data_IF_703108190487
#
_entry.id   IF_703108190487
#
_cell.length_a   1.000
_cell.length_b   1.000
_cell.length_c   1.000
_cell.angle_alpha   90.00
_cell.angle_beta   90.00
_cell.angle_gamma   90.00
#
_symmetry.space_group_name_H-M   'P 1'
#
loop_
_entity.id
_entity.type
_entity.pdbx_description
1 polymer ?
#
# COMPACT_ATOMS: atom_id res chain seq x y z
N UNK A 1 19.32 47.96 39.20
CA UNK A 1 19.59 47.13 37.37
C UNK A 1 19.57 45.73 37.71
N UNK A 2 18.29 44.74 38.11
CA UNK A 2 18.03 43.67 38.05
C UNK A 2 16.91 43.66 36.63
N UNK A 3 15.85 44.22 36.77
CA UNK A 3 15.03 43.98 35.64
C UNK A 3 15.29 43.83 34.30
N UNK A 4 16.71 44.54 33.69
CA UNK A 4 16.88 44.79 32.51
C UNK A 4 17.22 43.21 31.79
N UNK A 5 18.08 42.85 32.92
CA UNK A 5 18.63 41.02 32.55
C UNK A 5 17.58 40.52 32.75
N UNK A 6 16.34 40.00 33.45
CA UNK A 6 15.46 39.44 32.89
C UNK A 6 14.31 39.69 31.86
N UNK A 7 14.41 40.98 31.14
CA UNK A 7 13.95 41.35 30.04
C UNK A 7 14.91 39.84 28.70
N UNK A 8 16.19 39.91 28.88
CA UNK A 8 17.03 39.85 27.89
C UNK A 8 16.61 38.19 28.09
N UNK A 9 16.49 37.35 28.93
CA UNK A 9 16.09 36.26 28.85
C UNK A 9 14.70 35.95 28.63
N UNK A 10 14.17 36.49 28.46
CA UNK A 10 12.59 36.71 27.59
C UNK A 10 12.68 36.40 26.15
N UNK A 11 13.83 37.64 25.42
CA UNK A 11 13.49 37.42 24.23
C UNK A 11 14.21 36.07 23.60
N UNK A 12 15.10 35.58 24.10
CA UNK A 12 15.65 34.92 23.32
C UNK A 12 15.00 33.67 23.39
N UNK A 13 13.82 33.34 24.50
CA UNK A 13 12.79 32.05 23.89
C UNK A 13 11.76 32.27 22.90
N UNK A 14 11.97 33.86 22.87
CA UNK A 14 10.81 33.60 21.12
C UNK A 14 11.36 33.83 19.69
N UNK A 15 12.53 33.05 19.37
CA UNK A 15 12.98 33.01 18.18
C UNK A 15 13.26 30.91 18.06
N UNK A 16 13.04 30.54 18.91
CA UNK A 16 13.03 28.91 18.85
C UNK A 16 11.46 28.38 18.26
N UNK A 17 10.77 29.41 17.98
CA UNK A 17 8.92 28.77 17.43
C UNK A 17 8.88 29.57 16.51
N UNK A 18 9.92 29.57 15.41
CA UNK A 18 9.10 29.59 14.23
C UNK A 18 9.50 28.88 12.76
N UNK A 19 8.57 27.89 13.11
CA UNK A 19 8.13 26.83 12.33
C UNK A 19 6.64 26.43 11.76
N UNK A 20 6.39 27.38 11.83
CA UNK A 20 4.43 27.72 11.25
C UNK A 20 4.96 27.28 9.54
N UNK A 21 5.16 26.22 9.00
CA UNK A 21 5.23 25.62 8.20
C UNK A 21 3.81 25.32 7.86
N UNK A 22 2.88 25.96 7.61
CA UNK A 22 1.12 25.62 7.26
C UNK A 22 1.36 24.82 5.74
N UNK A 23 1.70 23.06 6.42
CA UNK A 23 1.25 22.16 5.36
C UNK A 23 -0.48 22.30 5.85
N UNK A 24 -0.79 22.68 5.39
CA UNK A 24 -2.65 22.35 4.97
C UNK A 24 -2.29 20.83 4.83
N UNK A 25 -2.59 19.87 5.83
CA UNK A 25 -2.78 18.38 5.75
C UNK A 25 -4.05 18.55 5.09
N UNK A 26 -4.25 18.66 4.10
CA UNK A 26 -5.49 18.04 3.36
C UNK A 26 -6.13 16.58 4.31
N UNK A 27 -7.08 16.97 4.72
CA UNK A 27 -7.63 15.85 5.78
C UNK A 27 -7.94 14.31 4.93
N UNK A 28 -6.87 13.77 4.56
CA UNK A 28 -6.73 12.67 3.90
C UNK A 28 -6.13 11.63 4.62
N UNK A 29 -7.63 10.81 4.88
CA UNK A 29 -7.70 9.68 5.73
C UNK A 29 -6.62 9.00 6.62
N UNK A 30 -7.09 9.06 8.25
CA UNK A 30 -6.59 8.23 9.37
C UNK A 30 -5.23 7.62 9.10
N UNK A 31 -3.87 7.64 9.56
CA UNK A 31 -2.19 6.88 9.27
C UNK A 31 -3.27 5.74 9.80
N UNK A 32 -2.53 4.64 9.37
CA UNK A 32 -2.95 3.42 9.62
C UNK A 32 -1.47 2.77 9.18
N UNK A 33 -0.64 2.78 10.43
CA UNK A 33 0.92 2.34 10.19
C UNK A 33 1.06 1.51 9.45
N UNK A 34 1.56 0.84 8.59
CA UNK A 34 2.38 0.18 7.39
C UNK A 34 2.34 -1.20 7.63
N UNK A 35 1.05 -2.16 8.17
CA UNK A 35 1.22 -3.64 8.73
C UNK A 35 1.36 -4.54 7.19
N UNK A 36 2.03 -4.27 6.18
CA UNK A 36 2.74 -4.59 5.23
C UNK A 36 3.09 -5.62 5.25
N UNK A 37 3.51 -6.87 5.05
CA UNK A 37 4.52 -7.57 5.13
C UNK A 37 5.96 -7.04 4.70
N UNK A 38 6.90 -7.09 5.30
CA UNK A 38 8.17 -6.80 4.36
C UNK A 38 8.87 -7.60 3.65
N UNK A 39 9.46 -7.18 2.50
CA UNK A 39 9.91 -8.24 1.21
C UNK A 39 11.47 -7.85 1.13
N UNK A 40 12.55 -8.71 0.62
CA UNK A 40 13.94 -8.66 0.93
C UNK A 40 13.78 -8.22 -0.89
N UNK A 41 14.69 -7.16 -0.64
CA UNK A 41 15.62 -6.52 -1.83
C UNK A 41 15.99 -7.61 -3.28
N UNK A 42 16.52 -9.00 -2.57
CA UNK A 42 16.18 -10.24 -3.52
C UNK A 42 15.58 -10.56 -4.34
N UNK A 43 14.15 -10.40 -3.53
CA UNK A 43 13.14 -10.75 -4.36
C UNK A 43 12.94 -10.05 -5.28
N UNK A 44 13.39 -8.58 -5.80
CA UNK A 44 12.98 -8.20 -6.67
C UNK A 44 13.92 -8.31 -7.90
N UNK A 45 15.66 -8.43 -7.07
CA UNK A 45 16.65 -8.70 -8.43
C UNK A 45 16.47 -10.42 -9.14
N UNK A 46 15.85 -11.36 -8.47
CA UNK A 46 15.33 -12.15 -9.35
C UNK A 46 13.97 -12.44 -9.76
N UNK A 47 13.29 -11.09 -9.71
CA UNK A 47 12.46 -10.88 -10.51
C UNK A 47 13.15 -10.06 -11.69
N UNK A 48 13.80 -9.43 -11.75
CA UNK A 48 14.46 -8.87 -12.97
C UNK A 48 15.60 -9.42 -13.51
N UNK A 49 15.95 -10.93 -12.87
CA UNK A 49 16.39 -11.62 -13.84
C UNK A 49 16.15 -12.84 -14.18
N UNK A 50 14.38 -13.04 -13.67
CA UNK A 50 13.59 -13.81 -14.33
C UNK A 50 13.01 -13.32 -16.08
N UNK A 51 13.75 -14.15 -17.59
CA UNK A 51 13.32 -13.69 -18.53
C UNK A 51 11.78 -13.58 -19.01
N UNK A 52 11.19 -13.09 -20.19
CA UNK A 52 9.96 -12.70 -19.96
C UNK A 52 9.53 -13.89 -20.52
N UNK A 53 8.40 -14.66 -19.40
CA UNK A 53 8.20 -15.43 -19.36
C UNK A 53 6.85 -15.01 -18.50
N UNK A 54 5.33 -14.78 -18.88
CA UNK A 54 4.22 -13.97 -17.62
C UNK A 54 4.58 -14.91 -16.71
N UNK A 55 4.34 -14.19 -15.74
CA UNK A 55 5.39 -14.63 -14.41
C UNK A 55 4.03 -15.44 -13.18
N UNK A 56 4.45 -17.08 -13.39
CA UNK A 56 3.90 -17.88 -12.46
C UNK A 56 3.35 -17.58 -11.59
N UNK A 57 3.80 -16.69 -10.86
CA UNK A 57 3.77 -16.64 -9.43
C UNK A 57 3.11 -15.42 -9.09
N UNK A 58 1.98 -15.90 -8.13
CA UNK A 58 0.61 -14.76 -8.26
C UNK A 58 0.68 -13.66 -7.70
N UNK A 59 1.86 -13.79 -6.66
CA UNK A 59 2.45 -12.37 -6.00
C UNK A 59 3.02 -11.52 -7.12
N UNK A 60 3.13 -11.68 -8.32
CA UNK A 60 3.41 -10.79 -9.11
C UNK A 60 2.44 -10.36 -10.60
N UNK A 61 1.47 -10.63 -10.65
CA UNK A 61 0.18 -10.98 -11.26
C UNK A 61 -0.18 -9.71 -10.41
N UNK A 62 -0.15 -10.15 -8.97
CA UNK A 62 -0.94 -8.71 -8.23
C UNK A 62 0.09 -7.51 -7.95
N UNK A 63 1.68 -7.70 -8.22
CA UNK A 63 2.39 -6.48 -8.58
C UNK A 63 2.11 -6.34 -9.24
N UNK A 64 1.48 -6.11 -11.00
CA UNK A 64 1.25 -5.59 -11.90
C UNK A 64 -0.24 -4.99 -11.54
N UNK A 65 -1.10 -5.39 -10.66
CA UNK A 65 -2.31 -4.70 -10.37
C UNK A 65 -1.73 -3.55 -9.34
N UNK A 66 -1.00 -3.77 -8.54
CA UNK A 66 -0.49 -2.73 -7.99
C UNK A 66 0.57 -1.70 -8.51
N UNK A 67 1.43 -2.16 -9.47
CA UNK A 67 2.02 -1.16 -10.57
C UNK A 67 1.29 -0.01 -11.50
N UNK A 68 -0.43 -0.61 -11.99
CA UNK A 68 -1.29 0.31 -12.89
C UNK A 68 -1.65 0.86 -11.58
N UNK A 69 -2.22 0.53 -10.53
CA UNK A 69 -2.65 1.72 -9.32
C UNK A 69 -1.98 2.73 -8.72
N UNK A 70 -0.57 2.56 -8.53
CA UNK A 70 0.21 3.50 -8.13
C UNK A 70 1.33 4.31 -8.83
N UNK A 71 1.72 3.64 -9.84
CA UNK A 71 2.91 4.04 -10.88
C UNK A 71 2.53 3.65 -12.23
N UNK A 72 1.48 3.79 -13.06
CA UNK A 72 0.50 3.30 -13.85
C UNK A 72 1.53 3.78 -15.61
N UNK A 73 2.66 4.95 -15.33
CA UNK A 73 3.53 5.08 -15.93
C UNK A 73 4.90 4.83 -16.08
N UNK A 74 5.12 4.57 -14.70
CA UNK A 74 6.22 4.42 -14.47
C UNK A 74 7.13 3.28 -15.37
N UNK A 75 8.15 3.65 -16.36
CA UNK A 75 8.97 2.32 -16.62
C UNK A 75 9.39 1.18 -15.91
N UNK A 76 10.31 1.41 -14.69
CA UNK A 76 11.43 1.25 -14.20
C UNK A 76 11.26 0.77 -12.84
N UNK A 77 9.56 0.86 -12.53
CA UNK A 77 9.39 0.26 -11.10
C UNK A 77 8.31 -0.87 -11.04
N UNK A 78 8.88 -1.83 -10.21
CA UNK A 78 8.39 -3.11 -10.10
C UNK A 78 7.86 -3.46 -9.15
N UNK A 79 6.33 -4.20 -9.05
CA UNK A 79 5.89 -3.99 -7.63
C UNK A 79 5.87 -5.95 -7.80
N UNK A 80 5.47 -5.83 -6.22
CA UNK A 80 5.14 -7.11 -5.74
C UNK A 80 4.08 -7.16 -4.76
N UNK A 81 2.59 -7.85 -5.16
CA UNK A 81 1.30 -7.62 -4.03
C UNK A 81 1.41 -8.79 -3.17
N UNK A 82 1.14 -8.87 -1.91
CA UNK A 82 1.15 -10.05 -1.16
C UNK A 82 -0.20 -10.71 -1.24
N UNK A 83 -0.48 -11.65 -1.64
CA UNK A 83 -1.70 -12.53 -1.80
C UNK A 83 -2.30 -13.10 -0.35
N UNK A 84 -1.48 -13.22 1.12
CA UNK A 84 -1.82 -13.99 1.98
C UNK A 84 -2.67 -12.41 2.61
N UNK A 85 -2.92 -11.08 2.55
CA UNK A 85 -3.56 -10.04 3.28
C UNK A 85 -4.67 -9.92 2.28
N UNK A 86 -4.77 -10.28 0.99
CA UNK A 86 -5.69 -9.81 0.38
C UNK A 86 -6.56 -10.61 0.36
N UNK A 87 -6.27 -12.36 1.08
CA UNK A 87 -7.48 -13.12 1.24
C UNK A 87 -7.59 -13.36 2.68
N UNK A 88 -7.01 -12.21 3.07
CA UNK A 88 -7.35 -12.02 4.92
C UNK A 88 -8.53 -11.26 4.96
N UNK A 89 -8.60 -10.11 3.98
CA UNK A 89 -9.53 -9.18 4.79
C UNK A 89 -9.68 -8.21 3.61
N UNK A 90 -9.27 -8.50 2.43
CA UNK A 90 -9.40 -7.88 1.05
C UNK A 90 -8.56 -6.86 0.86
N UNK A 91 -7.50 -6.71 1.50
CA UNK A 91 -6.25 -5.76 1.86
C UNK A 91 -5.45 -6.26 0.94
N UNK A 92 -5.31 -5.78 0.07
CA UNK A 92 -3.97 -5.81 -1.04
C UNK A 92 -2.62 -4.94 -0.72
N UNK A 93 -1.61 -5.78 0.06
CA UNK A 93 -0.41 -5.10 0.46
C UNK A 93 0.77 -5.00 -0.99
N UNK A 94 0.89 -4.00 -1.42
CA UNK A 94 1.98 -3.34 -2.33
C UNK A 94 3.82 -3.18 -2.20
N UNK A 95 4.55 -4.45 -2.34
CA UNK A 95 5.51 -3.44 -2.08
C UNK A 95 6.38 -3.02 -3.24
N UNK A 96 7.13 -1.98 -4.11
CA UNK A 96 7.26 -1.37 -5.25
C UNK A 96 8.44 -1.03 -5.06
N UNK A 97 9.36 -1.06 -5.78
CA UNK A 97 10.58 -1.13 -5.94
C UNK A 97 11.12 -0.10 -7.19
N UNK A 98 11.89 1.01 -7.21
CA UNK A 98 12.60 1.88 -8.52
C UNK A 98 13.65 1.61 -8.55
N UNK A 99 14.60 0.06 -7.83
CA UNK A 99 15.81 0.08 -8.11
C UNK A 99 16.98 0.84 -6.81
N UNK A 100 16.35 1.47 -6.14
CA UNK A 100 17.25 2.01 -5.26
C UNK A 100 16.37 1.83 -4.09
N UNK A 101 14.78 2.69 -3.44
CA UNK A 101 14.48 1.78 -2.70
C UNK A 101 13.07 0.93 -2.59
N UNK A 102 12.74 0.23 -1.87
CA UNK A 102 11.10 -0.22 -1.26
C UNK A 102 10.23 1.12 -0.78
N UNK A 103 9.05 0.99 -1.63
CA UNK A 103 7.60 1.95 -1.05
C UNK A 103 7.03 0.70 -0.87
N UNK A 104 6.11 0.57 0.19
CA UNK A 104 4.88 0.29 0.52
C UNK A 104 3.68 0.63 0.97
N UNK A 105 2.81 0.17 -0.12
CA UNK A 105 1.05 0.92 0.13
C UNK A 105 0.27 0.11 0.13
N UNK A 106 -0.89 -0.01 0.19
CA UNK A 106 -2.18 -0.64 0.55
C UNK A 106 -3.21 -0.25 -0.54
N UNK A 107 -3.70 -1.22 -0.77
CA UNK A 107 -5.20 -1.32 -1.62
C UNK A 107 -6.30 -2.30 -1.70
N UNK A 108 -7.41 -2.08 -1.96
CA UNK A 108 -8.23 -3.01 -1.99
C UNK A 108 -8.01 -4.05 -2.94
N UNK A 109 -8.35 -5.23 -2.86
CA UNK A 109 -8.14 -6.33 -3.47
C UNK A 109 -9.05 -6.56 -4.19
N UNK A 110 -8.06 -7.58 -6.20
CA UNK A 110 -9.53 -7.15 -6.89
C UNK A 110 -10.95 -7.76 -6.37
N UNK A 111 -11.85 -7.20 -7.64
CA UNK A 111 -13.22 -7.70 -7.05
C UNK A 111 -13.42 -9.04 -7.99
N UNK A 112 -13.93 -10.10 -6.95
CA UNK A 112 -13.71 -11.13 -7.15
C UNK A 112 -12.77 -12.19 -6.90
N UNK A 113 -11.83 -11.45 -6.18
CA UNK A 113 -10.25 -12.02 -5.34
C UNK A 113 -11.11 -12.90 -4.34
N UNK A 114 -10.54 -13.84 -4.10
CA UNK A 114 -10.80 -15.07 -2.92
C UNK A 114 -10.79 -14.60 -1.66
N UNK A 115 -11.29 -14.92 -0.62
CA UNK A 115 -10.91 -14.04 0.07
C UNK A 115 -12.02 -15.32 1.87
N UNK A 116 -11.63 -14.93 3.28
CA UNK A 116 -12.06 -15.93 3.89
C UNK A 116 -11.31 -16.87 3.70
N UNK A 117 -11.80 -18.01 4.84
CA UNK A 117 -11.95 -19.73 5.09
C UNK A 117 -12.71 -20.28 3.56
N UNK A 118 -11.60 -21.27 2.69
CA UNK A 118 -12.44 -21.97 1.82
C UNK A 118 -12.78 -21.71 0.78
N UNK A 119 -12.33 -20.64 0.10
CA UNK A 119 -12.53 -19.46 -0.99
C UNK A 119 -14.01 -19.66 -1.25
N UNK A 120 -15.18 -19.77 -0.50
CA UNK A 120 -16.33 -19.60 -0.30
C UNK A 120 -17.06 -18.04 -0.25
N UNK A 121 -15.95 -17.14 -0.25
CA UNK A 121 -16.27 -15.38 0.00
C UNK A 121 -15.16 -15.02 -1.43
N UNK A 122 -15.76 -13.87 -1.79
CA UNK A 122 -14.44 -12.90 -2.28
C UNK A 122 -14.80 -11.38 -2.15
N UNK A 123 -13.66 -10.73 -2.36
CA UNK A 123 -13.59 -9.10 -2.14
C UNK A 123 -14.66 -8.77 -3.06
N UNK A 124 -15.62 -8.09 -2.92
CA UNK A 124 -16.07 -6.48 -3.36
C UNK A 124 -15.79 -5.60 -4.17
N UNK A 125 -16.31 -4.46 -4.40
CA UNK A 125 -15.99 -3.11 -5.05
C UNK A 125 -15.47 -2.42 -3.62
N UNK A 126 -16.43 -2.67 -2.38
CA UNK A 126 -16.02 -1.65 -1.06
C UNK A 126 -14.73 -2.36 -0.30
N UNK A 127 -13.81 -3.44 -1.50
CA UNK A 127 -12.37 -3.90 -0.48
C UNK A 127 -13.14 -4.87 1.14
N UNK A 128 -14.87 -5.53 0.94
CA UNK A 128 -14.85 -6.37 1.85
C UNK A 128 -14.79 -7.90 1.66
N UNK A 129 -14.68 -8.42 2.55
CA UNK A 129 -14.51 -10.03 1.68
C UNK A 129 -16.14 -10.62 2.28
N UNK A 130 -17.01 -10.38 1.15
CA UNK A 130 -18.58 -11.58 1.30
C UNK A 130 -18.74 -12.70 0.67
N UNK A 131 -19.91 -13.25 0.93
CA UNK A 131 -20.14 -14.70 -0.16
C UNK A 131 -20.38 -14.67 -1.33
N UNK A 132 -19.65 -15.59 -2.03
CA UNK A 132 -20.08 -15.62 -3.02
C UNK A 132 -21.55 -15.54 -3.86
N UNK A 133 -21.68 -14.80 -4.80
CA UNK A 133 -22.94 -15.32 -5.53
C UNK A 133 -22.75 -16.33 -6.27
N UNK A 134 -23.71 -17.30 -5.98
CA UNK A 134 -24.12 -18.62 -6.40
C UNK A 134 -24.49 -18.16 -7.66
N UNK A 135 -23.84 -18.12 -9.04
CA UNK A 135 -24.61 -18.49 -10.04
C UNK A 135 -25.23 -19.40 -10.52
N UNK A 136 -26.24 -19.80 -9.74
CA UNK A 136 -27.25 -20.52 -10.40
C UNK A 136 -26.54 -20.96 -11.94
N UNK A 137 -25.89 -21.96 -12.15
CA UNK A 137 -26.32 -22.42 -14.09
C UNK A 137 -27.56 -22.45 -14.05
N UNK A 138 -28.34 -21.72 -14.50
CA UNK A 138 -29.86 -21.67 -14.89
C UNK A 138 -29.34 -23.08 -16.82
N UNK A 139 -29.66 -24.50 -16.31
CA UNK A 139 -29.41 -25.03 -17.35
C UNK A 139 -30.77 -25.10 -17.89
N UNK A 140 -30.50 -24.28 -19.41
CA UNK A 140 -31.50 -23.94 -20.49
C UNK A 140 -31.22 -25.71 -21.12
N UNK A 141 -32.86 -26.36 -20.70
CA UNK A 141 -33.13 -27.24 -21.10
C UNK A 141 -33.97 -27.30 -22.28
#
# INVERSE_FOLDING_TARGET
MILTRILLLFAALALACTAVGSTTKVKGQRRQGNKCPRVSEKSFKRLNQSRPKPPRHFSVGLGEVCKHSFFKNARKVICLGHPGTASRDCRLCCACSDGATITYSNKSAPIGYPCGKKDRNECNAFGRCVPKKHKSHERFH
#
